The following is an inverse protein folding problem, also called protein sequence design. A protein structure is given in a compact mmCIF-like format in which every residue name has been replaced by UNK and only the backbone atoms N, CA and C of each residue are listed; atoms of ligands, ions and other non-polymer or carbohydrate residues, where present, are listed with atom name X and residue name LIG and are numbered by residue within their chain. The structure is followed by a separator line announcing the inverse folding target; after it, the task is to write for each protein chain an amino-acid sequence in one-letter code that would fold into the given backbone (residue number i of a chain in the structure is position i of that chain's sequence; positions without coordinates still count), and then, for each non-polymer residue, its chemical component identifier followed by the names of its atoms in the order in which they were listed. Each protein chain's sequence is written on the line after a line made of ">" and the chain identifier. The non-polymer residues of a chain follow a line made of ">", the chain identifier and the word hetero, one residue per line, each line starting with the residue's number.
data_IF_999580005714
#
_entry.id   IF_999580005714
#
_cell.length_a   1.000
_cell.length_b   1.000
_cell.length_c   1.000
_cell.angle_alpha   90.00
_cell.angle_beta   90.00
_cell.angle_gamma   90.00
#
_symmetry.space_group_name_H-M   'P 1'
#
loop_
_entity.id
_entity.type
_entity.pdbx_description
1 polymer ?
#
# COMPACT_ATOMS: atom_id res chain seq x y z
N UNK A 1 1.58 -38.10 -3.84
CA UNK A 1 2.07 -36.71 -4.08
C UNK A 1 0.76 -35.66 -3.73
N UNK A 2 1.09 -34.52 -3.62
CA UNK A 2 0.07 -33.75 -3.03
C UNK A 2 0.18 -32.74 -4.60
N UNK A 3 -1.31 -32.65 -5.77
CA UNK A 3 -1.09 -32.01 -7.44
C UNK A 3 -1.33 -30.55 -7.11
N UNK A 4 -1.68 -29.85 -7.92
CA UNK A 4 -1.65 -28.58 -7.98
C UNK A 4 -3.22 -27.93 -7.32
N UNK A 5 -3.81 -28.48 -7.62
CA UNK A 5 -4.97 -28.43 -7.30
C UNK A 5 -5.58 -28.35 -5.65
N UNK A 6 -4.37 -29.00 -4.95
CA UNK A 6 -4.28 -29.20 -3.58
C UNK A 6 -3.21 -28.15 -2.85
N UNK A 7 -2.97 -26.82 -3.27
CA UNK A 7 -2.50 -25.98 -2.89
C UNK A 7 -3.57 -24.69 -3.39
N UNK A 8 -2.63 -23.73 -2.71
CA UNK A 8 -3.65 -22.58 -2.59
C UNK A 8 -5.57 -22.45 -2.32
N UNK A 9 -5.86 -23.51 -1.82
CA UNK A 9 -7.31 -23.74 -1.22
C UNK A 9 -7.96 -22.22 -0.53
N UNK A 10 -7.25 -21.68 0.08
CA UNK A 10 -7.70 -20.35 0.75
C UNK A 10 -6.95 -19.17 0.01
N UNK A 11 -7.35 -18.56 -1.08
CA UNK A 11 -7.70 -17.69 -2.12
C UNK A 11 -6.66 -16.23 -1.22
N UNK A 12 -5.47 -15.47 -1.48
CA UNK A 12 -5.06 -14.20 -0.92
C UNK A 12 -6.11 -13.42 -0.99
N UNK A 13 -6.72 -12.72 -0.26
CA UNK A 13 -7.67 -11.65 -0.04
C UNK A 13 -7.00 -9.85 -0.46
N UNK A 14 -7.53 -8.93 -1.48
CA UNK A 14 -6.84 -7.90 -1.32
C UNK A 14 -7.39 -6.98 0.14
N UNK A 15 -6.84 -6.14 0.71
CA UNK A 15 -6.94 -5.32 1.58
C UNK A 15 -8.25 -4.45 1.22
N UNK A 16 -9.22 -4.23 1.74
CA UNK A 16 -10.40 -2.84 1.63
C UNK A 16 -9.89 -1.85 2.51
N UNK A 17 -9.22 -0.75 2.52
CA UNK A 17 -8.68 0.01 3.12
C UNK A 17 -10.11 1.42 3.51
N UNK A 18 -11.07 1.34 2.85
CA UNK A 18 -12.19 1.53 3.36
C UNK A 18 -13.24 1.41 4.41
N UNK A 19 -12.64 -0.05 4.53
CA UNK A 19 -13.90 -0.74 5.64
C UNK A 19 -12.76 -0.10 7.03
N UNK A 20 -11.98 0.44 7.02
CA UNK A 20 -11.21 0.59 8.64
C UNK A 20 -10.80 2.18 8.11
N UNK A 21 -11.06 2.74 9.31
CA UNK A 21 -10.69 3.77 9.57
C UNK A 21 -9.19 4.02 11.00
N UNK A 22 -8.32 3.80 9.77
CA UNK A 22 -6.94 3.68 10.74
C UNK A 22 -6.36 4.63 11.23
N UNK A 23 -6.74 6.12 10.87
CA UNK A 23 -6.23 7.52 11.45
C UNK A 23 -5.81 7.70 12.65
N UNK A 24 -7.01 7.23 13.54
CA UNK A 24 -6.58 8.01 14.75
C UNK A 24 -5.67 6.25 15.73
N UNK A 25 -5.69 5.64 15.18
CA UNK A 25 -4.33 4.25 15.37
C UNK A 25 -3.36 4.66 15.26
N UNK A 26 -3.09 5.29 14.00
CA UNK A 26 -1.75 6.13 13.27
C UNK A 26 -1.41 7.80 13.93
N UNK A 27 -2.30 8.01 14.29
CA UNK A 27 -1.87 9.46 15.46
C UNK A 27 -1.81 8.80 16.63
N UNK A 28 -2.10 8.36 17.33
CA UNK A 28 -2.00 7.73 18.24
C UNK A 28 -0.28 7.17 18.61
N UNK A 29 0.24 6.88 17.64
CA UNK A 29 1.64 6.43 17.87
C UNK A 29 2.55 7.12 17.26
N UNK A 30 2.15 8.90 17.33
CA UNK A 30 3.08 9.76 17.29
C UNK A 30 3.81 9.73 19.01
N UNK A 31 3.08 9.36 19.81
CA UNK A 31 3.59 9.00 21.28
C UNK A 31 4.18 7.65 21.88
N UNK A 32 4.07 7.03 20.89
CA UNK A 32 5.13 5.61 21.01
C UNK A 32 6.58 5.74 20.86
N UNK A 33 7.08 4.34 20.47
CA UNK A 33 8.40 4.42 20.66
C UNK A 33 8.64 3.65 19.47
N UNK A 34 10.40 3.37 18.57
CA UNK A 34 10.86 2.39 17.69
C UNK A 34 9.99 3.00 16.43
N UNK A 35 9.72 2.27 15.49
CA UNK A 35 8.65 2.43 14.63
C UNK A 35 7.40 2.64 14.11
N UNK A 36 6.95 2.83 15.01
CA UNK A 36 5.63 3.49 15.90
C UNK A 36 5.45 4.91 15.39
N UNK A 37 6.67 5.53 15.64
CA UNK A 37 6.98 6.52 15.63
C UNK A 37 6.89 7.70 14.10
N UNK A 38 7.93 6.30 13.53
CA UNK A 38 8.38 6.55 12.35
C UNK A 38 7.01 6.41 11.22
N UNK A 39 6.27 5.34 11.38
CA UNK A 39 5.08 5.36 10.51
C UNK A 39 3.95 6.66 10.96
N UNK A 40 4.03 7.19 11.84
CA UNK A 40 2.84 8.15 12.31
C UNK A 40 3.51 9.25 11.39
N UNK A 41 5.00 9.89 11.85
CA UNK A 41 5.93 10.81 10.86
C UNK A 41 5.59 10.76 9.77
N UNK A 42 5.15 9.20 8.83
CA UNK A 42 5.57 9.12 7.11
C UNK A 42 4.20 8.92 6.93
N UNK A 43 3.47 8.60 7.60
CA UNK A 43 1.74 9.30 7.26
C UNK A 43 1.64 10.56 7.40
N UNK A 44 1.90 11.54 8.70
CA UNK A 44 2.12 13.39 8.62
C UNK A 44 3.12 13.70 7.08
N UNK A 45 4.12 13.06 6.61
CA UNK A 45 4.70 13.66 5.76
C UNK A 45 3.58 13.26 4.46
N UNK A 46 3.48 12.49 4.32
CA UNK A 46 2.59 11.98 3.13
C UNK A 46 0.82 12.78 3.15
N UNK A 47 0.72 13.02 4.06
CA UNK A 47 -0.47 13.48 4.41
C UNK A 47 -0.10 14.96 3.73
N UNK A 48 0.89 16.05 4.13
CA UNK A 48 1.43 17.00 3.60
C UNK A 48 1.85 17.29 2.27
N UNK A 49 1.95 16.12 1.59
CA UNK A 49 2.77 16.01 -0.09
C UNK A 49 1.17 16.23 -0.55
N UNK A 50 -0.22 15.48 -0.21
CA UNK A 50 -1.46 15.10 -0.77
C UNK A 50 -2.20 16.68 -1.06
N UNK A 51 -2.28 17.23 0.30
CA UNK A 51 -2.39 18.48 0.48
C UNK A 51 -2.14 19.51 -0.39
N UNK A 52 -0.17 19.51 -0.76
CA UNK A 52 0.34 20.81 -1.56
C UNK A 52 -0.07 19.88 -3.14
N UNK A 53 -0.35 21.25 -3.87
CA UNK A 53 -1.02 20.82 -5.43
C UNK A 53 0.05 20.92 -5.94
N UNK A 54 1.49 21.87 -5.70
CA UNK A 54 2.60 21.74 -6.46
C UNK A 54 3.42 20.55 -5.98
N UNK A 55 3.24 20.24 -4.96
CA UNK A 55 4.06 18.70 -4.97
C UNK A 55 4.03 17.84 -5.71
N UNK A 56 4.92 17.06 -6.40
CA UNK A 56 4.70 15.57 -7.17
C UNK A 56 4.84 14.79 -6.47
N UNK A 57 4.12 13.56 -6.44
CA UNK A 57 4.27 12.55 -5.93
C UNK A 57 4.68 11.11 -6.69
N UNK A 58 5.65 10.20 -6.76
CA UNK A 58 6.41 9.53 -6.95
C UNK A 58 5.99 7.97 -6.36
N UNK A 59 5.61 6.68 -6.04
CA UNK A 59 5.11 5.89 -5.23
C UNK A 59 6.15 4.69 -6.05
N UNK A 60 6.69 4.29 -5.59
CA UNK A 60 7.90 3.34 -5.94
C UNK A 60 7.68 2.25 -5.17
N UNK A 61 7.81 0.98 -6.36
CA UNK A 61 6.53 -0.39 -5.60
C UNK A 61 8.19 -0.90 -5.97
N UNK A 62 8.24 -2.14 -5.18
CA UNK A 62 9.40 -3.24 -4.95
C UNK A 62 8.96 -4.08 -4.30
N UNK A 63 9.68 -5.65 -4.56
CA UNK A 63 8.89 -6.82 -3.70
C UNK A 63 7.57 -7.51 -4.59
N UNK A 64 6.86 -8.19 -3.76
CA UNK A 64 5.68 -8.78 -4.08
C UNK A 64 4.30 -8.74 -3.54
N UNK A 65 3.91 -7.23 -3.52
CA UNK A 65 2.85 -6.36 -2.74
C UNK A 65 1.89 -7.05 -3.29
N UNK A 66 1.85 -7.10 -4.39
CA UNK A 66 0.13 -7.63 -5.13
C UNK A 66 -0.04 -8.99 -4.73
N UNK A 67 0.78 -9.86 -5.06
CA UNK A 67 0.23 -11.57 -4.82
C UNK A 67 0.50 -11.10 -3.01
N UNK A 68 1.05 -10.45 -2.02
CA UNK A 68 0.69 -10.38 -0.30
C UNK A 68 -0.72 -9.99 -0.55
N UNK A 69 -1.34 -9.10 -1.32
CA UNK A 69 -2.56 -8.76 -0.90
C UNK A 69 -2.70 -6.85 -1.12
N UNK A 70 -1.82 -6.23 -1.28
CA UNK A 70 -1.46 -4.91 -1.41
C UNK A 70 -2.22 -4.10 -2.96
N UNK A 71 -2.27 -5.14 -3.69
CA UNK A 71 -3.12 -4.49 -5.43
C UNK A 71 -4.12 -3.45 -5.00
N UNK A 72 -4.98 -3.74 -4.02
CA UNK A 72 -6.45 -2.86 -4.16
C UNK A 72 -5.80 -1.59 -3.39
N UNK A 73 -5.25 -1.26 -2.57
CA UNK A 73 -4.27 0.09 -1.58
C UNK A 73 -3.77 0.96 -3.04
N UNK A 74 -2.83 0.16 -3.78
CA UNK A 74 -2.33 0.50 -4.80
C UNK A 74 -3.25 1.01 -5.78
N UNK A 75 -4.28 0.39 -6.56
CA UNK A 75 -5.55 1.22 -7.27
C UNK A 75 -6.19 2.51 -6.42
N UNK A 76 -6.82 2.08 -5.26
CA UNK A 76 -7.76 3.22 -4.67
C UNK A 76 -6.63 4.71 -4.61
N UNK A 77 -5.10 4.26 -4.67
CA UNK A 77 -4.30 5.35 -4.49
C UNK A 77 -4.52 6.28 -5.98
N UNK A 78 -4.32 5.50 -6.84
CA UNK A 78 -4.42 5.80 -8.37
C UNK A 78 -5.79 6.80 -8.60
N UNK A 79 -6.85 5.96 -8.57
CA UNK A 79 -7.82 6.25 -8.22
C UNK A 79 -8.70 7.70 -7.55
N UNK A 80 -7.68 7.82 -6.55
CA UNK A 80 -7.96 9.35 -6.06
C UNK A 80 -6.72 10.23 -5.74
N UNK A 81 -6.46 10.37 -7.44
CA UNK A 81 -5.16 11.27 -7.31
C UNK A 81 -4.18 11.44 -5.99
N UNK A 82 -3.83 10.11 -5.18
CA UNK A 82 -2.73 10.02 -4.75
C UNK A 82 -1.24 10.11 -5.19
N UNK A 83 -0.95 9.79 -5.83
CA UNK A 83 -0.11 9.42 -6.97
C UNK A 83 0.14 9.91 -8.72
N UNK A 84 1.03 10.42 -8.40
CA UNK A 84 1.33 10.93 -9.93
C UNK A 84 1.93 10.25 -11.25
N UNK A 85 3.42 9.62 -10.59
CA UNK A 85 4.17 8.74 -11.51
C UNK A 85 4.46 7.47 -10.26
N UNK A 86 4.09 6.28 -10.82
CA UNK A 86 4.54 4.89 -10.59
C UNK A 86 6.31 4.30 -11.26
N UNK A 87 6.80 4.36 -10.35
CA UNK A 87 8.30 3.32 -10.56
C UNK A 87 8.26 2.03 -9.77
N UNK A 88 8.33 1.26 -11.30
CA UNK A 88 7.84 -0.41 -10.28
C UNK A 88 9.17 -1.49 -10.82
N UNK A 89 9.42 -2.27 -10.03
CA UNK A 89 10.08 -3.75 -10.58
C UNK A 89 9.15 -4.24 -11.96
N UNK A 90 9.80 -4.93 -12.86
CA UNK A 90 8.94 -5.00 -13.77
C UNK A 90 7.99 -6.52 -13.42
N UNK A 91 8.32 -7.55 -12.40
CA UNK A 91 8.07 -8.49 -11.56
C UNK A 91 6.26 -8.61 -11.04
N UNK A 92 6.11 -6.95 -10.72
CA UNK A 92 5.01 -6.60 -10.16
C UNK A 92 3.81 -6.05 -10.73
N UNK A 93 4.44 -5.68 -12.21
CA UNK A 93 3.31 -5.04 -13.13
C UNK A 93 3.10 -6.47 -13.81
N UNK A 94 4.29 -7.50 -14.41
CA UNK A 94 4.26 -8.25 -15.14
C UNK A 94 3.17 -9.34 -14.74
N UNK A 95 3.33 -10.23 -13.62
CA UNK A 95 3.44 -11.46 -13.27
C UNK A 95 2.51 -11.20 -11.87
N UNK A 96 1.85 -10.45 -11.22
CA UNK A 96 1.42 -9.55 -10.01
C UNK A 96 -0.09 -9.15 -10.56
N UNK A 97 0.10 -8.15 -11.79
CA UNK A 97 -0.75 -7.62 -11.99
C UNK A 97 -2.23 -8.09 -12.80
N UNK A 98 -1.14 -8.32 -14.33
CA UNK A 98 -2.06 -9.35 -15.17
C UNK A 98 -2.88 -10.81 -14.54
#
# INVERSE_FOLDING_TARGET
>A
MAQKKDYLKEVIEHIDIKKHNVVPLVDAMENMAFTARDLNRAARIYDMMLRDKNCGIILTLAGSLFSAGLKKVVYDMIMNNMVDAIVSTGAIIVDQDF
#
